data_IF_255516908436
#
_entry.id   IF_255516908436
#
_cell.length_a   1.000
_cell.length_b   1.000
_cell.length_c   1.000
_cell.angle_alpha   90.00
_cell.angle_beta   90.00
_cell.angle_gamma   90.00
#
_symmetry.space_group_name_H-M   'P 1'
#
loop_
_entity.id
_entity.type
_entity.pdbx_description
1 polymer ?
#
# COMPACT_ATOMS: atom_id res chain seq x y z
N UNK A 1 -8.60 -8.10 -8.07
CA UNK A 1 -7.43 -9.02 -7.14
C UNK A 1 -8.02 -8.38 -5.26
N UNK A 2 -7.76 -9.14 -4.46
CA UNK A 2 -7.73 -8.24 -2.85
C UNK A 2 -6.46 -8.06 -2.73
N UNK A 3 -6.55 -6.57 -2.26
CA UNK A 3 -5.76 -5.98 -0.99
C UNK A 3 -5.99 -5.45 0.62
N UNK A 4 -5.45 -5.14 1.23
CA UNK A 4 -5.41 -4.99 2.71
C UNK A 4 -4.91 -3.64 1.83
N UNK A 5 -5.62 -2.38 3.18
CA UNK A 5 -5.78 -1.32 3.00
C UNK A 5 -5.92 -0.13 4.43
N UNK A 6 -5.49 0.82 4.22
CA UNK A 6 -5.85 1.88 5.31
C UNK A 6 -6.39 3.10 4.95
N UNK A 7 -7.65 2.86 5.92
CA UNK A 7 -8.70 4.01 6.01
C UNK A 7 -8.59 5.22 6.29
N UNK A 8 -7.30 5.35 7.17
CA UNK A 8 -7.28 6.81 7.96
C UNK A 8 -5.97 6.06 9.11
N UNK A 9 -5.25 7.27 9.72
CA UNK A 9 -4.12 6.38 10.47
C UNK A 9 -4.79 6.54 11.55
N UNK A 10 -4.27 5.08 12.41
CA UNK A 10 -5.17 4.36 13.32
C UNK A 10 -4.54 2.88 13.48
N UNK A 11 -4.98 2.63 14.39
CA UNK A 11 -5.41 1.38 15.49
C UNK A 11 -5.22 -0.21 14.18
N UNK A 12 -5.25 -1.10 14.37
CA UNK A 12 -5.40 -2.46 13.65
C UNK A 12 -6.42 -2.15 12.63
N UNK A 13 -8.05 -1.69 13.76
CA UNK A 13 -9.30 -1.56 13.20
C UNK A 13 -9.36 -0.81 11.57
N UNK A 14 -8.48 -0.26 11.92
CA UNK A 14 -8.45 0.55 10.43
C UNK A 14 -8.11 0.20 9.02
N UNK A 15 -7.72 -1.42 8.71
CA UNK A 15 -7.30 -2.17 8.44
C UNK A 15 -8.78 -2.71 7.27
N UNK A 16 -8.54 -2.48 6.17
CA UNK A 16 -9.52 -3.53 5.55
C UNK A 16 -9.36 -3.92 4.31
N UNK A 17 -10.00 -4.87 3.74
CA UNK A 17 -9.93 -5.33 2.41
C UNK A 17 -10.73 -4.31 1.18
N UNK A 18 -10.47 -4.89 0.22
CA UNK A 18 -11.07 -4.28 -0.78
C UNK A 18 -10.84 -5.01 -2.18
N UNK A 19 -11.24 -4.73 -2.75
CA UNK A 19 -11.01 -5.74 -4.51
C UNK A 19 -11.06 -4.95 -5.25
N UNK A 20 -10.00 -4.94 -6.12
CA UNK A 20 -9.32 -4.22 -7.57
C UNK A 20 -9.01 -4.67 -8.61
N UNK A 21 -8.80 -4.20 -9.34
CA UNK A 21 -8.74 -4.25 -10.51
C UNK A 21 -7.02 -4.82 -10.69
N UNK A 22 -6.85 -6.07 -11.82
CA UNK A 22 -5.32 -6.74 -11.45
C UNK A 22 -5.02 -5.49 -12.47
N UNK A 23 -3.58 -5.00 -12.28
CA UNK A 23 -2.95 -3.71 -12.94
C UNK A 23 -2.24 -4.48 -13.96
N UNK A 24 -2.13 -3.92 -15.33
CA UNK A 24 -1.42 -4.28 -16.60
C UNK A 24 0.28 -3.72 -16.27
N UNK A 25 0.94 -4.55 -16.64
CA UNK A 25 2.18 -4.44 -16.29
C UNK A 25 2.72 -3.23 -17.36
N UNK A 26 3.86 -2.28 -17.71
CA UNK A 26 4.05 -1.56 -18.81
C UNK A 26 5.57 -2.45 -18.97
N UNK A 27 6.12 -1.81 -20.41
CA UNK A 27 7.42 -2.23 -20.49
C UNK A 27 8.60 -2.16 -19.21
N UNK A 28 9.05 -3.15 -19.26
CA UNK A 28 10.17 -3.85 -18.55
C UNK A 28 9.74 -3.92 -16.91
N UNK A 29 8.15 -3.86 -16.86
CA UNK A 29 7.60 -4.28 -15.54
C UNK A 29 7.14 -5.52 -15.66
N UNK A 30 6.97 -6.39 -14.29
CA UNK A 30 6.85 -7.66 -13.91
C UNK A 30 5.34 -7.55 -13.40
N UNK A 31 4.53 -8.55 -13.37
CA UNK A 31 3.73 -8.79 -12.46
C UNK A 31 3.56 -10.16 -11.56
N UNK A 32 3.54 -9.52 -10.40
CA UNK A 32 3.44 -10.96 -9.36
C UNK A 32 2.61 -11.16 -8.68
N UNK A 33 2.39 -12.52 -8.91
CA UNK A 33 1.18 -13.58 -7.74
C UNK A 33 1.69 -13.37 -6.39
N UNK A 34 1.59 -12.47 -5.71
CA UNK A 34 1.76 -12.60 -4.31
C UNK A 34 1.08 -14.10 -3.04
N UNK A 35 2.39 -15.02 -3.23
CA UNK A 35 1.60 -16.14 -2.06
C UNK A 35 2.19 -15.43 -0.74
N UNK A 36 3.33 -14.98 -0.27
CA UNK A 36 3.00 -14.60 1.09
C UNK A 36 3.85 -13.28 1.13
N UNK A 37 3.42 -12.81 2.93
CA UNK A 37 3.64 -11.49 2.38
C UNK A 37 4.49 -11.36 4.45
N UNK A 38 5.19 -10.83 4.34
CA UNK A 38 6.06 -10.13 5.52
C UNK A 38 5.44 -9.34 6.57
N UNK A 39 4.99 -9.58 7.94
CA UNK A 39 5.11 -8.30 8.34
C UNK A 39 6.37 -7.46 9.41
N UNK A 40 6.24 -6.13 9.35
CA UNK A 40 7.36 -5.36 9.68
C UNK A 40 7.11 -3.92 10.73
N UNK A 41 8.05 -3.81 11.47
CA UNK A 41 7.63 -2.42 12.51
C UNK A 41 6.81 -1.57 11.43
N UNK A 42 7.73 -1.27 10.22
CA UNK A 42 7.34 0.01 9.43
C UNK A 42 5.95 0.45 9.28
N UNK A 43 5.63 -1.39 8.72
CA UNK A 43 4.30 -1.35 8.27
C UNK A 43 3.39 -0.95 9.53
N UNK A 44 3.78 -0.92 10.95
CA UNK A 44 2.66 -0.72 11.77
C UNK A 44 3.32 1.16 12.53
N UNK A 45 4.38 1.46 11.70
CA UNK A 45 4.41 2.56 12.13
C UNK A 45 3.55 3.67 10.56
N UNK A 46 3.53 3.15 9.35
CA UNK A 46 2.73 3.72 8.53
C UNK A 46 0.94 3.37 8.57
N UNK A 47 0.55 2.47 9.36
CA UNK A 47 -0.69 2.57 9.62
C UNK A 47 -1.06 3.18 10.42
N UNK A 48 -0.32 3.63 11.59
CA UNK A 48 -0.29 5.07 12.49
C UNK A 48 -0.01 6.39 12.07
N UNK A 49 0.38 6.37 10.65
CA UNK A 49 0.75 7.81 10.53
C UNK A 49 2.28 8.33 10.98
N UNK A 50 3.17 7.39 11.53
CA UNK A 50 4.08 7.96 12.06
C UNK A 50 5.16 7.73 10.79
N UNK A 51 5.43 7.02 9.73
CA UNK A 51 6.40 6.87 8.95
C UNK A 51 6.36 8.03 7.95
N UNK A 52 7.41 8.55 8.01
CA UNK A 52 7.61 9.77 7.30
C UNK A 52 7.35 10.05 5.90
N UNK A 53 6.86 10.41 5.54
CA UNK A 53 6.29 10.55 4.10
C UNK A 53 6.83 12.29 3.38
N UNK A 54 7.56 11.78 2.26
CA UNK A 54 7.99 12.97 1.85
C UNK A 54 6.73 13.75 0.98
N UNK A 55 7.06 15.41 1.64
CA UNK A 55 5.79 16.01 1.58
C UNK A 55 5.09 16.52 -0.52
N UNK A 56 6.40 16.08 -1.17
CA UNK A 56 6.10 15.84 -2.88
C UNK A 56 5.24 14.77 -3.40
N UNK A 57 5.03 13.28 -2.38
CA UNK A 57 4.56 12.29 -2.54
C UNK A 57 3.13 12.56 -2.29
N UNK A 58 2.98 13.42 -1.42
CA UNK A 58 1.53 13.73 -0.61
C UNK A 58 0.89 14.69 -2.08
N UNK A 59 1.33 15.54 -2.76
CA UNK A 59 0.56 16.71 -3.92
C UNK A 59 0.48 15.89 -4.91
N UNK A 60 1.42 14.66 -5.34
CA UNK A 60 0.94 13.63 -6.65
C UNK A 60 -0.11 13.40 -6.47
N UNK A 61 -0.50 13.04 -5.19
CA UNK A 61 -1.17 11.93 -5.09
C UNK A 61 -2.37 12.21 -3.93
N UNK A 62 -3.15 12.96 -4.69
CA UNK A 62 -4.46 14.17 -4.17
C UNK A 62 -5.12 13.18 -3.54
N UNK A 63 -5.36 13.90 -2.18
CA UNK A 63 -5.48 12.85 -0.76
C UNK A 63 -6.92 12.28 -0.83
N UNK A 64 -7.25 11.09 -1.38
CA UNK A 64 -8.30 10.60 -1.53
C UNK A 64 -7.88 8.71 -1.68
N UNK A 65 -7.11 8.65 -0.40
CA UNK A 65 -7.25 7.06 -0.45
C UNK A 65 -5.64 6.56 -0.58
N UNK A 66 -5.24 5.33 -0.51
CA UNK A 66 -4.33 5.00 0.94
C UNK A 66 -3.13 4.53 0.68
N UNK A 67 -2.33 4.22 1.66
CA UNK A 67 -0.73 4.14 1.60
C UNK A 67 -0.82 2.40 0.95
N UNK A 68 -0.31 2.63 -1.10
CA UNK A 68 0.59 1.85 -1.65
C UNK A 68 1.55 1.47 -1.61
N UNK A 69 1.95 0.64 -0.55
CA UNK A 69 3.25 0.19 -0.57
C UNK A 69 3.17 -1.58 -0.78
N UNK A 70 2.60 -1.97 -1.53
CA UNK A 70 2.33 -3.12 -1.61
C UNK A 70 2.58 -3.92 -3.16
N UNK A 71 2.89 -2.89 -3.42
CA UNK A 71 2.36 -2.59 -5.41
C UNK A 71 4.55 -3.11 -5.63
N UNK A 72 5.70 -3.54 -4.97
CA UNK A 72 7.15 -3.69 -4.87
C UNK A 72 7.35 -4.59 -4.20
N UNK A 73 6.89 -5.73 -4.34
CA UNK A 73 7.82 -6.86 -4.36
C UNK A 73 7.33 -8.10 -4.90
N UNK A 74 7.13 -7.64 -6.54
CA UNK A 74 7.56 -8.60 -7.89
C UNK A 74 9.24 -8.12 -8.05
N UNK A 75 9.89 -9.01 -7.04
CA UNK A 75 11.09 -9.73 -7.78
C UNK A 75 10.63 -11.00 -7.72
#
# INVERSE_FOLDING_TARGET
MKQINIKHPGDSDVLFIEEVEIPQPKENELLVKVAYAGVNRPDIMQRQGLYPMQQALRQLWGWNYPAKWWQSVAK
#
